data_IF_416337818152
#
_entry.id   IF_416337818152
#
_cell.length_a   1.000
_cell.length_b   1.000
_cell.length_c   1.000
_cell.angle_alpha   90.00
_cell.angle_beta   90.00
_cell.angle_gamma   90.00
#
_symmetry.space_group_name_H-M   'P 1'
#
loop_
_entity.id
_entity.type
_entity.pdbx_description
1 polymer ?
#
# COMPACT_ATOMS: atom_id res chain seq x y z
N UNK A 1 -4.16 -30.52 -17.72
CA UNK A 1 -4.38 -28.67 -18.32
C UNK A 1 -4.76 -27.91 -17.34
N UNK A 2 -5.11 -27.86 -16.31
CA UNK A 2 -6.05 -27.31 -15.06
C UNK A 2 -5.79 -26.29 -14.00
N UNK A 3 -4.11 -25.73 -13.88
CA UNK A 3 -3.93 -24.92 -13.33
C UNK A 3 -2.90 -23.70 -13.45
N UNK A 4 -2.72 -23.76 -14.90
CA UNK A 4 -2.07 -22.60 -15.36
C UNK A 4 -3.50 -21.94 -16.23
N UNK A 5 -4.59 -22.32 -16.46
CA UNK A 5 -5.91 -21.62 -16.62
C UNK A 5 -6.16 -20.40 -15.32
N UNK A 6 -6.43 -21.16 -14.45
CA UNK A 6 -6.83 -20.73 -13.03
C UNK A 6 -6.46 -19.68 -12.60
N UNK A 7 -4.90 -19.46 -13.07
CA UNK A 7 -4.07 -18.76 -12.37
C UNK A 7 -3.84 -17.52 -13.29
N UNK A 8 -3.82 -17.76 -14.88
CA UNK A 8 -4.41 -17.04 -15.88
C UNK A 8 -5.67 -16.10 -15.84
N UNK A 9 -6.85 -16.39 -14.91
CA UNK A 9 -7.75 -16.14 -14.68
C UNK A 9 -7.92 -15.47 -13.89
N UNK A 10 -7.42 -15.44 -12.68
CA UNK A 10 -7.07 -14.58 -11.36
C UNK A 10 -6.29 -13.59 -11.83
N UNK A 11 -5.11 -13.74 -12.32
CA UNK A 11 -4.32 -12.32 -13.21
C UNK A 11 -5.01 -11.34 -13.98
N UNK A 12 -5.74 -11.99 -14.09
CA UNK A 12 -6.41 -10.97 -15.52
C UNK A 12 -7.63 -10.17 -14.42
N UNK A 13 -8.26 -10.17 -13.29
CA UNK A 13 -9.16 -10.00 -12.11
C UNK A 13 -8.73 -8.69 -12.02
N UNK A 14 -7.77 -8.08 -11.63
CA UNK A 14 -7.12 -6.91 -10.81
C UNK A 14 -6.59 -5.95 -12.04
N UNK A 15 -5.90 -5.89 -13.28
CA UNK A 15 -6.07 -4.90 -13.69
C UNK A 15 -7.37 -4.68 -13.70
N UNK A 16 -7.91 -3.64 -13.51
CA UNK A 16 -9.50 -2.97 -13.53
C UNK A 16 -10.10 -3.06 -14.98
N UNK A 17 -10.75 -4.52 -15.25
CA UNK A 17 -11.68 -5.23 -16.62
C UNK A 17 -12.16 -3.81 -17.07
N UNK A 18 -12.19 -3.37 -16.14
CA UNK A 18 -13.82 -1.76 -15.96
C UNK A 18 -13.11 -0.91 -17.39
N UNK A 19 -12.31 -0.90 -17.82
CA UNK A 19 -11.68 -0.21 -18.87
C UNK A 19 -10.55 -1.01 -20.07
N UNK A 20 -11.57 -1.59 -20.80
CA UNK A 20 -11.42 -2.32 -21.88
C UNK A 20 -11.00 -1.74 -23.16
N UNK A 21 -9.57 -1.59 -22.86
CA UNK A 21 -8.74 -1.07 -24.78
C UNK A 21 -8.54 0.05 -24.55
N UNK A 22 -9.30 1.46 -23.78
CA UNK A 22 -9.35 3.10 -23.67
C UNK A 22 -7.95 3.30 -22.41
N UNK A 23 -7.23 3.67 -23.50
CA UNK A 23 -6.45 4.25 -22.47
C UNK A 23 -7.17 5.68 -21.68
N UNK A 24 -7.04 5.68 -20.35
CA UNK A 24 -7.86 6.86 -19.41
C UNK A 24 -6.16 7.29 -18.72
N UNK A 25 -6.19 8.55 -18.87
CA UNK A 25 -5.00 9.33 -19.26
C UNK A 25 -4.81 9.62 -17.67
N UNK A 26 -3.58 9.57 -16.91
CA UNK A 26 -3.42 9.84 -15.36
C UNK A 26 -2.07 10.35 -15.31
N UNK A 27 -2.40 11.15 -14.16
CA UNK A 27 -1.00 11.93 -13.35
C UNK A 27 -0.92 11.69 -11.90
N UNK A 28 0.47 12.17 -11.45
CA UNK A 28 0.78 12.12 -10.01
C UNK A 28 0.00 13.59 -10.14
N UNK A 29 -0.78 14.36 -8.99
CA UNK A 29 -0.70 15.24 -8.12
C UNK A 29 -1.21 15.35 -6.90
N UNK A 30 -0.19 15.88 -5.98
CA UNK A 30 -0.30 16.03 -4.52
C UNK A 30 -0.25 14.55 -4.20
N UNK A 31 0.84 13.87 -5.12
CA UNK A 31 0.75 12.37 -4.05
C UNK A 31 0.05 11.66 -4.40
N UNK A 32 -1.44 11.80 -5.03
CA UNK A 32 -2.29 11.11 -5.51
C UNK A 32 -2.34 11.00 -7.21
N UNK A 33 -2.61 9.47 -7.31
CA UNK A 33 -3.15 9.38 -8.57
C UNK A 33 -4.59 10.55 -9.20
N UNK A 34 -4.30 11.21 -10.04
CA UNK A 34 -5.42 11.69 -10.92
C UNK A 34 -5.33 11.27 -12.04
N UNK A 35 -7.13 10.97 -12.58
CA UNK A 35 -7.55 10.57 -13.46
C UNK A 35 -8.42 11.56 -14.45
N UNK A 36 -8.30 11.47 -16.02
CA UNK A 36 -9.14 12.33 -16.14
C UNK A 36 -10.92 11.68 -16.57
N UNK A 37 -11.53 12.65 -16.08
CA UNK A 37 -13.22 12.68 -16.10
C UNK A 37 -13.38 12.17 -17.23
N UNK A 38 -13.32 13.30 -18.47
CA UNK A 38 -13.79 12.37 -19.66
C UNK A 38 -13.35 11.80 -20.23
N UNK A 39 -12.07 11.14 -20.30
CA UNK A 39 -11.80 9.81 -20.81
C UNK A 39 -12.72 8.70 -20.02
N UNK A 40 -13.01 8.80 -18.56
CA UNK A 40 -13.54 7.74 -17.58
C UNK A 40 -15.48 8.17 -18.00
N UNK A 41 -15.71 8.87 -18.66
CA UNK A 41 -16.67 9.48 -19.04
C UNK A 41 -17.39 8.56 -20.27
N UNK A 42 -16.09 8.81 -21.63
CA UNK A 42 -16.30 8.50 -23.05
C UNK A 42 -16.05 6.74 -22.79
N UNK A 43 -15.54 6.40 -21.32
CA UNK A 43 -14.79 4.55 -21.53
C UNK A 43 -16.33 4.36 -21.14
N UNK A 44 -16.97 4.93 -19.89
CA UNK A 44 -18.13 4.17 -19.36
C UNK A 44 -19.48 4.49 -20.17
N UNK A 45 -19.57 5.53 -20.94
CA UNK A 45 -21.32 5.90 -21.81
C UNK A 45 -20.59 5.12 -23.39
N UNK A 46 -19.62 5.26 -23.57
CA UNK A 46 -19.49 5.13 -25.53
C UNK A 46 -19.59 6.10 -26.14
N UNK A 47 -20.09 7.13 -25.27
CA UNK A 47 -19.93 8.90 -26.16
C UNK A 47 -18.90 9.07 -26.42
N UNK A 48 -18.89 9.92 -27.61
CA UNK A 48 -17.99 10.68 -28.58
C UNK A 48 -18.02 12.04 -28.24
N UNK A 49 -19.05 12.55 -27.39
CA UNK A 49 -19.60 13.51 -26.65
C UNK A 49 -18.83 13.91 -25.21
N UNK A 50 -17.97 13.69 -24.77
CA UNK A 50 -17.55 13.34 -23.43
C UNK A 50 -17.13 14.20 -22.53
N UNK A 51 -17.03 15.82 -23.26
CA UNK A 51 -16.90 17.03 -22.58
C UNK A 51 -18.42 17.79 -22.06
N UNK A 52 -19.43 17.38 -23.32
CA UNK A 52 -20.53 17.74 -22.87
C UNK A 52 -21.55 16.77 -22.04
N UNK A 53 -20.97 15.56 -22.12
CA UNK A 53 -22.31 14.46 -21.07
C UNK A 53 -21.24 14.60 -20.06
N UNK A 54 -19.93 14.99 -19.40
CA UNK A 54 -19.81 15.58 -18.18
C UNK A 54 -20.51 16.99 -17.80
N UNK A 55 -20.39 18.09 -18.73
CA UNK A 55 -21.13 19.44 -18.14
C UNK A 55 -22.34 18.85 -17.52
N UNK A 56 -22.99 17.48 -18.36
CA UNK A 56 -24.50 17.34 -18.00
C UNK A 56 -24.71 16.70 -16.82
N UNK A 57 -23.44 16.00 -16.76
CA UNK A 57 -23.58 15.40 -15.33
C UNK A 57 -23.27 15.80 -14.17
N UNK A 58 -21.98 16.74 -14.32
CA UNK A 58 -21.62 17.70 -13.26
C UNK A 58 -23.11 18.50 -12.64
N UNK A 59 -23.76 19.23 -13.91
CA UNK A 59 -24.91 19.57 -13.44
C UNK A 59 -25.90 18.66 -12.45
N UNK A 60 -26.16 17.54 -12.67
CA UNK A 60 -26.70 16.67 -12.10
C UNK A 60 -26.32 15.96 -10.95
N UNK A 61 -25.33 16.07 -10.70
CA UNK A 61 -24.48 15.93 -9.46
C UNK A 61 -24.71 17.15 -8.55
N UNK A 62 -24.51 18.55 -8.89
CA UNK A 62 -25.27 19.25 -8.00
C UNK A 62 -26.20 19.53 -7.48
N UNK A 63 -27.04 19.39 -8.16
CA UNK A 63 -28.72 18.93 -8.02
C UNK A 63 -29.08 17.78 -7.08
N UNK A 64 -27.96 16.72 -7.17
CA UNK A 64 -28.52 15.85 -6.22
C UNK A 64 -27.62 15.76 -5.18
N UNK A 65 -27.17 17.55 -4.42
CA UNK A 65 -26.69 17.68 -3.70
C UNK A 65 -24.68 17.54 -3.43
N UNK A 66 -24.64 16.87 -4.19
CA UNK A 66 -22.77 16.72 -4.61
C UNK A 66 -22.62 17.86 -5.12
N UNK A 67 -22.45 19.15 -3.84
CA UNK A 67 -21.84 20.56 -4.41
C UNK A 67 -20.35 20.58 -4.04
N UNK A 68 -19.48 19.41 -3.58
CA UNK A 68 -17.99 19.86 -3.51
C UNK A 68 -17.44 19.16 -5.10
N UNK A 69 -17.92 18.52 -5.47
CA UNK A 69 -17.56 18.19 -7.10
C UNK A 69 -16.79 19.38 -7.72
N UNK A 70 -16.94 20.50 -7.68
CA UNK A 70 -16.36 21.65 -8.35
C UNK A 70 -15.15 21.77 -7.32
N UNK A 71 -15.29 21.62 -5.53
CA UNK A 71 -13.61 22.06 -5.55
C UNK A 71 -12.60 20.70 -5.60
N UNK A 72 -13.41 19.68 -5.69
CA UNK A 72 -12.46 18.45 -5.72
C UNK A 72 -11.80 17.69 -7.35
N UNK A 73 -12.54 18.68 -7.93
CA UNK A 73 -11.77 18.84 -9.31
C UNK A 73 -10.46 19.82 -9.66
N UNK A 74 -9.90 19.16 -10.48
CA UNK A 74 -8.67 19.76 -10.47
C UNK A 74 -8.61 19.99 -12.02
N UNK A 75 -8.07 21.17 -12.81
CA UNK A 75 -7.64 21.87 -13.70
C UNK A 75 -6.08 21.36 -14.54
N UNK A 76 -5.94 20.26 -14.62
CA UNK A 76 -4.36 20.15 -14.98
C UNK A 76 -4.31 19.50 -16.81
N UNK A 77 -3.02 20.34 -16.77
CA UNK A 77 -2.28 19.68 -17.86
C UNK A 77 -2.03 18.23 -18.98
N UNK A 78 -2.96 17.71 -19.57
CA UNK A 78 -2.76 16.49 -20.32
C UNK A 78 -2.56 17.03 -21.72
N UNK A 79 -2.02 15.61 -22.08
CA UNK A 79 -1.69 15.71 -23.22
C UNK A 79 -2.80 15.12 -24.36
N UNK A 80 -3.68 15.75 -25.06
CA UNK A 80 -4.70 15.37 -25.95
C UNK A 80 -3.94 14.49 -26.80
N UNK A 81 -4.79 13.93 -27.50
CA UNK A 81 -5.20 13.01 -29.01
C UNK A 81 -3.96 13.43 -29.68
N UNK A 82 -4.00 14.57 -30.19
CA UNK A 82 -3.26 16.14 -31.12
C UNK A 82 -2.18 15.95 -30.72
N UNK A 83 -1.58 15.21 -29.48
CA UNK A 83 -0.46 15.84 -28.94
C UNK A 83 -0.26 16.55 -28.04
N UNK A 84 -0.67 18.09 -28.35
CA UNK A 84 -1.04 19.15 -27.56
C UNK A 84 -1.18 19.22 -26.00
N UNK A 85 -0.98 19.75 -24.96
CA UNK A 85 -1.18 19.94 -23.95
C UNK A 85 -2.40 20.84 -23.63
N UNK A 86 -3.93 19.86 -23.45
CA UNK A 86 -4.75 20.95 -22.34
C UNK A 86 -5.49 20.81 -21.35
N UNK A 87 -5.73 21.77 -20.79
CA UNK A 87 -6.36 22.13 -19.31
C UNK A 87 -7.45 20.62 -19.44
N UNK A 88 -7.94 20.14 -18.79
CA UNK A 88 -8.14 18.48 -18.41
C UNK A 88 -9.05 18.45 -16.87
N UNK A 89 -10.39 18.64 -17.08
CA UNK A 89 -10.79 18.30 -15.74
C UNK A 89 -10.36 16.91 -15.15
N UNK A 90 -9.60 16.41 -14.06
CA UNK A 90 -9.33 15.70 -13.23
C UNK A 90 -9.60 15.63 -11.66
N UNK A 91 -9.72 14.43 -11.81
CA UNK A 91 -10.48 13.87 -10.16
C UNK A 91 -9.12 12.91 -9.71
N UNK A 92 -9.14 13.10 -8.23
CA UNK A 92 -8.87 11.85 -7.67
C UNK A 92 -9.62 10.39 -7.46
N UNK A 93 -9.20 9.35 -7.21
CA UNK A 93 -9.78 8.26 -7.27
C UNK A 93 -11.13 8.29 -6.52
N UNK A 94 -10.71 8.88 -5.25
CA UNK A 94 -12.44 8.33 -4.46
C UNK A 94 -13.55 9.40 -5.24
N UNK A 95 -13.27 10.91 -5.48
CA UNK A 95 -13.87 11.61 -6.56
C UNK A 95 -14.56 10.82 -7.40
N UNK A 96 -13.50 10.20 -8.60
CA UNK A 96 -13.88 9.45 -9.62
C UNK A 96 -14.71 8.52 -9.11
N UNK A 97 -14.99 7.55 -8.44
CA UNK A 97 -15.86 6.76 -7.62
C UNK A 97 -16.87 7.38 -7.52
N UNK A 98 -17.09 8.28 -6.90
CA UNK A 98 -18.32 9.18 -6.90
C UNK A 98 -19.06 9.66 -7.97
N UNK A 99 -18.24 10.12 -9.13
CA UNK A 99 -18.62 10.50 -10.33
C UNK A 99 -19.01 9.21 -11.39
N UNK A 100 -18.42 7.88 -11.18
CA UNK A 100 -18.81 6.65 -11.90
C UNK A 100 -20.26 6.68 -11.24
N UNK A 101 -20.56 6.33 -10.01
CA UNK A 101 -21.78 5.89 -9.38
C UNK A 101 -23.28 6.68 -9.94
N UNK A 102 -23.43 7.78 -10.65
CA UNK A 102 -24.17 8.14 -11.17
C UNK A 102 -23.77 8.45 -12.92
N UNK A 103 -23.09 7.59 -13.46
CA UNK A 103 -23.19 7.46 -14.56
C UNK A 103 -24.06 6.52 -15.30
N UNK A 104 -25.41 7.03 -15.92
CA UNK A 104 -26.54 5.97 -16.43
C UNK A 104 -26.13 4.24 -17.83
N UNK A 105 -25.21 4.17 -17.61
CA UNK A 105 -24.47 3.20 -18.88
C UNK A 105 -24.42 1.41 -18.45
N UNK A 106 -25.12 0.84 -19.38
CA UNK A 106 -24.54 -0.42 -19.28
C UNK A 106 -23.27 -1.02 -18.71
N UNK A 107 -22.30 -0.15 -19.30
CA UNK A 107 -20.77 -0.21 -18.92
C UNK A 107 -20.69 0.08 -18.15
N UNK A 108 -21.27 0.96 -17.13
CA UNK A 108 -20.89 1.27 -15.91
C UNK A 108 -20.75 0.29 -15.03
N UNK A 109 -22.09 -0.43 -15.08
CA UNK A 109 -22.93 -1.51 -14.10
C UNK A 109 -21.94 -2.63 -13.49
N UNK A 110 -20.94 -2.89 -14.39
CA UNK A 110 -20.06 -3.91 -13.77
C UNK A 110 -18.97 -3.44 -12.27
N UNK A 111 -18.85 -2.24 -12.99
CA UNK A 111 -18.09 -0.96 -11.52
C UNK A 111 -18.86 -0.83 -10.32
N UNK A 112 -20.38 -0.25 -10.37
CA UNK A 112 -21.17 0.11 -9.36
C UNK A 112 -21.75 -1.37 -8.74
N UNK A 113 -21.59 -2.67 -9.60
CA UNK A 113 -22.13 -3.66 -8.51
C UNK A 113 -21.10 -4.48 -7.72
N UNK A 114 -19.53 -4.03 -8.45
CA UNK A 114 -18.27 -3.97 -7.77
C UNK A 114 -17.80 -3.44 -6.56
N UNK A 115 -18.52 -1.73 -6.75
CA UNK A 115 -18.77 -0.82 -5.48
C UNK A 115 -19.49 -1.65 -4.47
N UNK A 116 -20.74 -2.10 -4.64
CA UNK A 116 -21.87 -2.66 -4.12
C UNK A 116 -21.12 -3.40 -3.20
N UNK A 117 -20.62 -4.73 -4.00
CA UNK A 117 -19.82 -5.76 -3.50
C UNK A 117 -18.77 -6.00 -2.20
N UNK A 118 -17.99 -4.74 -2.45
CA UNK A 118 -17.16 -4.23 -1.79
C UNK A 118 -17.40 -3.61 -0.44
N UNK A 119 -18.60 -2.34 -0.37
CA UNK A 119 -18.96 -2.05 0.48
C UNK A 119 -19.89 -3.20 1.36
N UNK A 120 -20.51 -4.05 1.10
CA UNK A 120 -21.19 -5.39 1.78
C UNK A 120 -19.90 -6.36 2.28
N UNK A 121 -19.03 -6.35 1.87
CA UNK A 121 -17.54 -7.26 2.23
C UNK A 121 -17.34 -6.11 3.56
N UNK A 122 -17.14 -4.67 3.63
CA UNK A 122 -16.95 -3.90 4.44
C UNK A 122 -17.61 -3.95 5.61
N UNK A 123 -19.30 -4.39 5.49
CA UNK A 123 -20.11 -4.38 6.62
C UNK A 123 -20.05 -5.66 7.19
N UNK A 124 -20.12 -6.97 6.08
CA UNK A 124 -19.71 -8.05 6.86
C UNK A 124 -17.95 -8.44 7.44
N UNK A 125 -17.29 -7.54 7.14
CA UNK A 125 -16.14 -6.97 8.26
C UNK A 125 -16.43 -6.43 9.44
N UNK A 126 -17.18 -5.56 9.72
CA UNK A 126 -17.41 -4.91 10.74
C UNK A 126 -18.33 -6.23 11.99
N UNK A 127 -19.01 -7.51 11.20
CA UNK A 127 -19.65 -8.09 11.92
C UNK A 127 -18.64 -9.40 12.69
N UNK A 128 -17.80 -9.54 11.27
CA UNK A 128 -16.94 -10.41 11.62
C UNK A 128 -15.34 -9.91 11.37
N UNK A 129 -14.71 -9.26 12.29
CA UNK A 129 -13.42 -8.81 11.97
C UNK A 129 -12.61 -9.98 11.49
N UNK A 130 -12.58 -11.11 11.94
CA UNK A 130 -11.61 -12.56 11.56
C UNK A 130 -11.46 -12.22 9.47
N UNK A 131 -12.42 -11.77 9.21
CA UNK A 131 -12.97 -11.42 7.43
C UNK A 131 -11.76 -10.66 6.98
N UNK A 132 -11.24 -9.65 8.11
CA UNK A 132 -10.66 -8.97 7.20
C UNK A 132 -8.92 -9.13 7.74
N UNK A 133 -8.56 -10.09 8.23
CA UNK A 133 -7.58 -10.86 8.36
C UNK A 133 -7.13 -11.89 7.20
N UNK A 134 -8.43 -12.57 6.86
CA UNK A 134 -8.90 -13.48 5.60
C UNK A 134 -8.61 -12.93 5.04
N UNK A 135 -9.16 -11.67 4.42
CA UNK A 135 -8.54 -11.21 3.22
C UNK A 135 -7.52 -10.51 3.11
N UNK A 136 -6.86 -10.10 4.00
CA UNK A 136 -5.28 -9.71 3.93
C UNK A 136 -4.66 -10.11 3.34
N UNK A 137 -4.52 -11.83 4.50
CA UNK A 137 -3.48 -13.39 3.83
C UNK A 137 -3.82 -13.56 2.55
N UNK A 138 -5.33 -13.46 1.99
CA UNK A 138 -5.83 -13.65 0.37
C UNK A 138 -5.04 -12.49 -0.58
N UNK A 139 -4.68 -11.07 -0.28
CA UNK A 139 -4.46 -10.15 -0.96
C UNK A 139 -3.03 -10.25 -0.85
N UNK A 140 -2.09 -11.25 0.35
CA UNK A 140 -0.72 -11.17 -0.08
C UNK A 140 -0.41 -12.62 -1.47
N UNK A 141 -1.34 -13.78 -0.72
CA UNK A 141 -1.34 -14.81 -1.62
C UNK A 141 -1.51 -14.39 -3.15
N UNK A 142 -2.57 -13.31 -3.14
CA UNK A 142 -2.84 -13.12 -4.79
C UNK A 142 -1.49 -12.72 -5.60
N UNK A 143 -0.83 -11.56 -4.60
CA UNK A 143 0.57 -10.67 -5.04
C UNK A 143 2.00 -11.65 -4.73
N UNK A 144 1.28 -13.13 -4.91
CA UNK A 144 2.48 -14.26 -5.18
C UNK A 144 3.11 -14.59 -3.68
N UNK A 145 2.77 -14.58 -3.09
CA UNK A 145 4.07 -14.06 -1.30
C UNK A 145 3.21 -15.72 -0.81
N UNK A 146 4.17 -16.48 -0.25
CA UNK A 146 4.02 -17.93 0.19
C UNK A 146 3.11 -17.39 1.69
N UNK A 147 2.54 -19.08 2.15
CA UNK A 147 1.59 -19.08 3.32
C UNK A 147 2.99 -18.47 4.47
N UNK A 148 4.08 -19.09 4.18
CA UNK A 148 4.97 -18.65 5.29
C UNK A 148 5.49 -17.48 5.69
N UNK A 149 5.70 -16.75 4.18
CA UNK A 149 6.10 -15.47 4.41
C UNK A 149 4.89 -14.48 5.23
N UNK A 150 3.68 -14.43 4.69
CA UNK A 150 2.59 -13.95 4.90
C UNK A 150 2.21 -14.60 6.36
N UNK A 151 2.72 -15.12 7.62
CA UNK A 151 2.42 -15.73 8.48
C UNK A 151 3.46 -14.62 9.45
N UNK A 152 4.71 -14.33 9.22
CA UNK A 152 5.82 -13.76 9.73
C UNK A 152 5.43 -12.24 9.49
N UNK A 153 5.01 -12.23 8.01
CA UNK A 153 4.35 -10.65 8.19
C UNK A 153 3.29 -10.20 8.72
N UNK A 154 2.12 -11.05 8.54
CA UNK A 154 1.37 -10.62 10.02
C UNK A 154 1.84 -10.41 11.46
N UNK A 155 2.38 -11.00 11.70
CA UNK A 155 3.07 -10.86 13.07
C UNK A 155 4.16 -9.72 13.11
N UNK A 156 4.59 -9.36 12.23
CA UNK A 156 5.75 -8.34 11.66
C UNK A 156 4.66 -6.76 12.03
N UNK A 157 3.46 -7.03 11.37
CA UNK A 157 2.21 -6.36 11.97
C UNK A 157 1.94 -5.68 13.18
N UNK A 158 1.62 -6.93 14.05
CA UNK A 158 1.26 -7.29 15.29
C UNK A 158 2.29 -6.82 16.59
N UNK A 159 3.44 -6.73 16.14
CA UNK A 159 4.84 -6.27 16.92
C UNK A 159 4.98 -4.82 16.51
N UNK A 160 4.71 -4.55 15.50
CA UNK A 160 4.83 -2.79 15.14
C UNK A 160 3.60 -1.91 15.73
N UNK A 161 2.39 -2.51 15.58
CA UNK A 161 0.67 -2.29 16.76
C UNK A 161 1.41 -1.92 17.66
N UNK A 162 2.04 -3.08 18.74
CA UNK A 162 1.82 -2.95 20.13
C UNK A 162 2.71 -1.82 20.26
N UNK A 163 4.33 -2.00 19.37
CA UNK A 163 5.27 -0.83 19.70
C UNK A 163 4.58 0.44 19.89
N UNK A 164 3.91 0.68 18.60
CA UNK A 164 2.74 2.26 18.15
C UNK A 164 2.43 2.60 19.53
N UNK A 165 1.63 1.23 19.53
CA UNK A 165 0.73 1.53 20.80
C UNK A 165 1.20 2.06 22.68
N UNK A 166 2.62 1.35 22.88
CA UNK A 166 3.36 1.33 23.55
C UNK A 166 3.84 3.39 23.76
N UNK A 167 4.35 3.73 22.44
CA UNK A 167 4.81 5.07 21.81
C UNK A 167 3.53 6.30 22.39
N UNK A 168 2.56 5.41 21.94
CA UNK A 168 1.15 6.46 22.51
C UNK A 168 0.85 6.69 23.99
N UNK A 169 0.76 5.52 24.80
CA UNK A 169 0.42 5.54 25.76
C UNK A 169 1.93 6.06 26.38
N UNK A 170 3.23 6.66 26.37
CA UNK A 170 4.15 7.37 26.82
C UNK A 170 4.04 8.74 26.06
N UNK A 171 3.03 9.24 25.17
CA UNK A 171 2.89 10.51 25.47
C UNK A 171 3.57 10.78 23.73
N UNK A 172 3.45 10.09 22.78
CA UNK A 172 4.10 10.09 21.38
C UNK A 172 3.07 10.19 20.32
N UNK A 173 2.09 11.14 20.11
CA UNK A 173 1.23 11.09 19.35
C UNK A 173 0.97 11.41 17.89
N UNK A 174 2.17 12.19 17.21
CA UNK A 174 2.82 12.57 16.02
C UNK A 174 3.03 11.25 15.55
N UNK A 175 2.76 11.32 14.35
CA UNK A 175 2.86 10.16 12.98
C UNK A 175 4.06 10.68 12.51
N UNK A 176 4.62 12.05 12.62
CA UNK A 176 6.20 11.95 11.98
C UNK A 176 7.16 11.22 12.80
N UNK A 177 6.56 11.79 14.50
CA UNK A 177 7.46 10.93 15.28
C UNK A 177 7.67 9.75 15.75
N UNK A 178 6.81 8.38 14.82
CA UNK A 178 7.16 7.66 15.03
C UNK A 178 7.68 6.77 13.67
N UNK A 179 7.96 8.11 12.76
CA UNK A 179 8.64 7.54 11.52
C UNK A 179 10.40 8.03 12.18
N UNK A 180 10.24 8.85 12.96
CA UNK A 180 11.89 9.00 13.63
C UNK A 180 12.30 7.43 14.52
N UNK A 181 11.15 7.30 15.42
CA UNK A 181 11.65 6.25 16.29
C UNK A 181 11.88 5.08 15.23
N UNK A 182 10.89 4.92 14.40
CA UNK A 182 11.25 3.75 13.53
C UNK A 182 12.52 3.58 12.29
N UNK A 183 12.74 5.14 12.61
CA UNK A 183 14.33 5.56 11.87
C UNK A 183 15.73 4.97 12.58
N UNK A 184 15.27 5.36 14.02
CA UNK A 184 16.28 4.96 14.89
C UNK A 184 16.54 3.69 14.78
N UNK A 185 15.42 3.01 15.51
CA UNK A 185 15.65 1.29 15.61
C UNK A 185 16.12 0.35 13.85
N UNK A 186 15.79 0.86 13.22
CA UNK A 186 16.30 0.53 11.73
C UNK A 186 17.72 0.50 11.50
N UNK A 187 18.32 2.07 11.76
CA UNK A 187 19.80 2.35 11.97
C UNK A 187 20.32 1.78 12.48
N UNK A 188 20.30 1.55 13.84
CA UNK A 188 20.70 0.84 14.79
C UNK A 188 20.73 -1.04 14.65
N UNK A 189 19.84 -1.40 14.12
CA UNK A 189 19.79 -3.12 13.98
C UNK A 189 20.61 -3.16 12.25
N UNK A 190 20.14 -1.92 10.96
CA UNK A 190 20.50 -2.18 9.71
C UNK A 190 21.71 -1.42 9.11
N UNK A 191 21.94 -0.75 10.09
CA UNK A 191 22.65 0.34 9.66
C UNK A 191 22.80 1.53 8.86
N UNK A 192 21.39 1.07 8.51
CA UNK A 192 20.79 2.21 7.34
C UNK A 192 19.18 2.45 8.05
N UNK A 193 18.75 3.85 7.77
CA UNK A 193 17.28 4.27 7.55
C UNK A 193 16.37 3.79 6.90
N UNK A 194 14.49 3.62 7.18
CA UNK A 194 14.23 2.93 5.92
C UNK A 194 13.87 3.37 4.82
N UNK A 195 14.49 5.22 4.66
CA UNK A 195 14.79 5.42 3.76
C UNK A 195 15.96 4.89 2.76
N UNK A 196 17.12 4.62 3.17
CA UNK A 196 18.11 4.39 2.59
C UNK A 196 17.96 3.12 2.30
N UNK A 197 17.30 1.92 3.26
CA UNK A 197 17.14 0.74 2.86
C UNK A 197 16.51 0.29 1.78
N UNK A 198 15.28 1.61 1.56
CA UNK A 198 14.51 1.40 0.27
C UNK A 198 15.06 1.91 -1.03
N UNK A 199 16.09 2.90 -0.94
CA UNK A 199 17.17 3.14 -1.59
C UNK A 199 17.93 1.45 -2.32
N UNK A 200 18.33 1.42 -0.79
CA UNK A 200 19.56 -0.05 -1.04
C UNK A 200 18.60 -1.06 -1.81
N UNK A 201 17.69 -1.39 -1.59
CA UNK A 201 16.77 -2.26 -2.24
C UNK A 201 15.93 -2.16 -3.34
N UNK A 202 16.19 -0.80 -4.08
CA UNK A 202 15.34 -0.06 -5.24
C UNK A 202 14.37 -0.38 -5.35
N UNK A 203 13.97 0.56 -4.03
CA UNK A 203 12.18 0.66 -3.90
C UNK A 203 11.95 1.95 -4.38
N UNK A 204 10.86 2.42 -4.86
CA UNK A 204 10.52 3.85 -5.20
C UNK A 204 9.37 4.08 -4.01
N UNK A 205 8.02 3.21 -4.25
CA UNK A 205 6.85 3.98 -3.59
C UNK A 205 6.54 2.54 -2.47
N UNK A 206 7.17 2.00 -2.57
CA UNK A 206 6.94 0.42 -1.91
C UNK A 206 7.28 0.18 -0.71
N UNK A 207 6.34 -0.63 -0.03
CA UNK A 207 6.58 -0.89 1.57
C UNK A 207 7.72 -1.32 1.70
N UNK A 208 8.59 -1.39 2.37
CA UNK A 208 10.22 -1.98 2.73
C UNK A 208 10.06 -3.30 3.05
N UNK A 209 9.09 -3.44 3.94
CA UNK A 209 9.02 -4.54 4.96
C UNK A 209 8.18 -5.84 4.00
N UNK A 210 7.02 -5.38 3.05
CA UNK A 210 6.88 -6.29 2.05
C UNK A 210 8.27 -6.62 1.02
N UNK A 211 9.14 -5.96 1.10
CA UNK A 211 10.60 -6.17 0.18
C UNK A 211 11.51 -7.10 0.80
N UNK A 212 11.38 -7.38 2.20
CA UNK A 212 11.76 -7.62 3.06
C UNK A 212 12.03 -10.01 2.94
N UNK A 213 13.58 -10.09 3.34
CA UNK A 213 13.68 -11.70 3.17
C UNK A 213 12.88 -11.50 4.73
N UNK A 214 12.98 -13.22 4.73
CA UNK A 214 13.03 -13.59 6.33
C UNK A 214 13.61 -13.09 7.33
N UNK A 215 15.31 -13.19 7.13
CA UNK A 215 15.77 -12.70 8.16
C UNK A 215 15.79 -11.34 8.61
N UNK A 216 15.90 -10.55 7.51
CA UNK A 216 15.85 -9.21 7.23
C UNK A 216 14.08 -8.66 8.72
N UNK A 217 13.13 -9.44 8.05
CA UNK A 217 11.67 -9.15 9.19
C UNK A 217 11.88 -9.67 10.43
N UNK A 218 12.79 -10.61 10.42
CA UNK A 218 12.83 -11.24 12.12
C UNK A 218 13.65 -10.75 12.84
N UNK A 219 14.70 -9.80 11.90
CA UNK A 219 15.99 -9.55 12.99
C UNK A 219 15.07 -7.27 12.92
N UNK A 220 14.29 -7.05 12.11
CA UNK A 220 12.95 -6.24 12.40
C UNK A 220 12.07 -6.05 13.84
N UNK A 221 11.30 -7.28 13.62
CA UNK A 221 10.83 -7.55 14.76
C UNK A 221 11.36 -7.72 15.71
N UNK A 222 12.26 -8.42 15.65
CA UNK A 222 13.34 -7.90 17.30
C UNK A 222 13.44 -6.59 17.74
N UNK A 223 14.07 -6.16 17.04
CA UNK A 223 14.75 -4.65 17.35
C UNK A 223 13.39 -3.44 17.90
N UNK A 224 11.97 -4.26 17.06
CA UNK A 224 10.89 -3.71 17.63
C UNK A 224 10.36 -4.01 18.85
N UNK A 225 10.18 -5.49 19.09
CA UNK A 225 10.10 -6.09 20.26
C UNK A 225 10.75 -5.68 21.73
N UNK A 226 11.95 -5.74 21.41
CA UNK A 226 13.16 -5.17 22.06
C UNK A 226 13.19 -3.80 22.77
N UNK A 227 12.17 -2.93 21.54
CA UNK A 227 12.71 -1.32 22.28
C UNK A 227 10.98 -1.55 22.87
N UNK A 228 10.01 -2.23 22.91
CA UNK A 228 8.79 -2.20 23.45
C UNK A 228 9.00 -2.71 25.08
N UNK A 229 9.78 -3.75 24.96
CA UNK A 229 10.48 -4.24 26.29
C UNK A 229 11.07 -3.55 27.00
N UNK A 230 11.97 -2.82 26.75
CA UNK A 230 13.09 -1.43 26.92
C UNK A 230 12.29 -0.65 27.75
N UNK A 231 11.10 0.24 26.74
CA UNK A 231 10.50 1.38 26.74
C UNK A 231 9.72 0.85 28.27
N UNK A 232 9.09 -0.60 28.47
CA UNK A 232 7.75 -0.47 30.04
C UNK A 232 8.94 -1.38 30.51
N UNK A 233 10.27 -1.45 30.96
CA UNK A 233 10.57 -1.74 31.96
C UNK A 233 11.64 -0.19 32.63
N UNK A 234 11.76 0.48 31.84
CA UNK A 234 12.68 2.05 32.19
C UNK A 234 11.60 3.17 31.90
N UNK A 235 9.79 2.41 32.04
CA UNK A 235 8.84 3.59 31.87
C UNK A 235 9.34 4.95 31.03
N UNK A 236 9.81 4.84 29.68
CA UNK A 236 10.12 5.72 29.59
C UNK A 236 9.32 6.73 28.82
N UNK A 237 9.22 7.90 29.07
CA UNK A 237 8.36 8.91 28.46
C UNK A 237 8.77 9.83 27.64
N UNK A 238 7.80 10.18 26.57
CA UNK A 238 8.24 11.15 26.20
C UNK A 238 9.25 11.28 25.11
N UNK A 239 9.52 11.82 24.05
CA UNK A 239 10.11 11.71 22.49
C UNK A 239 11.51 11.53 23.01
N UNK A 240 12.33 12.09 23.91
CA UNK A 240 13.69 12.01 23.76
C UNK A 240 14.54 10.89 24.70
N UNK A 241 13.41 9.97 25.29
CA UNK A 241 13.50 9.07 26.38
C UNK A 241 12.90 7.64 25.32
N UNK A 242 12.55 7.83 24.76
CA UNK A 242 12.00 6.75 23.58
C UNK A 242 13.12 6.99 22.51
N UNK A 243 13.62 8.19 22.23
CA UNK A 243 14.41 7.88 20.90
C UNK A 243 16.07 7.06 21.65
N UNK A 244 16.09 7.15 22.68
CA UNK A 244 17.11 6.30 22.98
C UNK A 244 16.82 4.85 23.15
N UNK A 245 15.69 4.63 23.93
CA UNK A 245 15.49 3.79 23.83
C UNK A 245 14.75 2.82 22.27
N UNK A 246 14.45 3.39 21.38
CA UNK A 246 13.96 3.11 20.28
C UNK A 246 16.10 2.18 19.50
N UNK A 247 16.88 3.38 19.80
CA UNK A 247 18.42 2.75 19.52
C UNK A 247 18.91 1.95 20.04
N UNK A 248 18.62 1.41 21.92
CA UNK A 248 18.74 0.52 22.47
C UNK A 248 18.34 -0.55 21.86
N UNK A 249 16.70 -0.75 21.53
CA UNK A 249 15.99 -2.33 20.94
C UNK A 249 16.81 -2.08 19.54
N UNK A 250 17.12 -0.94 18.52
CA UNK A 250 17.67 -1.76 17.30
C UNK A 250 18.97 -2.19 17.83
N UNK A 251 19.32 -1.76 18.99
CA UNK A 251 21.41 -2.25 18.97
C UNK A 251 21.08 -3.75 19.19
N UNK A 252 20.02 -3.66 20.08
CA UNK A 252 20.00 -5.36 20.55
C UNK A 252 19.45 -6.46 19.32
N UNK A 253 18.56 -6.00 18.71
CA UNK A 253 18.42 -6.68 17.05
C UNK A 253 20.03 -6.71 16.15
N UNK A 254 20.50 -5.41 16.56
CA UNK A 254 22.00 -5.35 15.39
C UNK A 254 23.04 -5.88 15.67
N UNK A 255 23.26 -6.06 16.72
CA UNK A 255 24.48 -7.15 17.65
C UNK A 255 24.10 -8.28 17.51
N UNK A 256 22.81 -9.38 17.74
CA UNK A 256 22.01 -10.38 17.31
C UNK A 256 22.49 -10.55 15.66
N UNK A 257 22.53 -9.69 14.87
CA UNK A 257 22.49 -9.48 13.59
C UNK A 257 23.87 -9.42 13.13
N UNK A 258 24.82 -8.71 13.69
CA UNK A 258 26.43 -9.36 13.22
C UNK A 258 26.68 -10.31 13.63
N UNK A 259 26.30 -11.03 14.99
CA UNK A 259 26.82 -12.12 15.10
C UNK A 259 26.11 -13.53 14.48
N UNK A 260 25.21 -13.15 14.07
CA UNK A 260 24.76 -14.42 12.92
C UNK A 260 25.69 -14.23 11.79
N UNK A 261 25.47 -13.05 11.34
CA UNK A 261 26.41 -12.52 9.80
C UNK A 261 27.96 -13.24 9.91
N UNK A 262 28.42 -12.97 11.25
CA UNK A 262 30.12 -13.66 11.54
C UNK A 262 29.91 -14.72 11.48
N UNK A 263 29.18 -15.70 12.35
CA UNK A 263 28.95 -17.09 12.48
C UNK A 263 28.49 -17.68 11.03
N UNK A 264 27.50 -16.98 10.37
CA UNK A 264 27.31 -17.86 8.49
C UNK A 264 27.70 -17.46 7.66
N UNK A 265 28.76 -16.47 7.83
CA UNK A 265 29.37 -15.99 6.78
C UNK A 265 28.90 -15.25 5.76
N UNK A 266 27.96 -14.96 6.11
CA UNK A 266 26.44 -14.02 4.90
C UNK A 266 25.75 -12.91 5.67
N UNK A 267 25.84 -12.03 4.89
CA UNK A 267 24.69 -10.56 4.95
C UNK A 267 23.52 -10.83 5.19
N UNK A 268 22.97 -10.46 6.26
CA UNK A 268 21.50 -10.54 6.46
C UNK A 268 20.87 -9.52 5.61
N UNK A 269 21.21 -8.56 5.25
CA UNK A 269 20.83 -7.21 4.75
C UNK A 269 20.73 -7.81 3.16
N UNK A 270 19.94 -7.65 2.38
CA UNK A 270 20.20 -8.03 0.88
C UNK A 270 19.14 -6.78 -0.36
N UNK A 271 20.41 -6.69 -1.52
CA UNK A 271 19.63 -5.62 -2.52
C UNK A 271 18.65 -6.75 -3.05
N UNK A 272 17.96 -7.59 -2.83
CA UNK A 272 16.93 -7.98 -3.43
C UNK A 272 15.64 -7.91 -2.79
N UNK A 273 14.52 -8.02 -4.16
CA UNK A 273 13.39 -7.40 -3.39
C UNK A 273 12.38 -8.23 -4.73
N UNK A 274 10.66 -7.88 -4.45
CA UNK A 274 9.72 -8.80 -4.97
C UNK A 274 8.96 -7.79 -6.15
N UNK A 275 9.82 -7.33 -6.74
CA UNK A 275 9.22 -6.58 -7.77
C UNK A 275 8.58 -6.97 -8.84
N UNK A 276 10.03 -8.40 -9.25
CA UNK A 276 10.20 -8.97 -10.60
C UNK A 276 10.15 -10.46 -10.66
N UNK A 277 9.15 -10.78 -9.36
CA UNK A 277 8.74 -12.33 -9.23
C UNK A 277 8.33 -11.46 -7.34
N UNK A 278 7.20 -12.09 -7.71
CA UNK A 278 7.25 -12.75 -5.58
C UNK A 278 7.34 -13.88 -6.18
N UNK A 279 8.52 -13.97 -5.32
CA UNK A 279 8.96 -15.63 -4.97
C UNK A 279 10.25 -16.23 -6.16
N UNK A 280 11.07 -15.61 -6.32
CA UNK A 280 11.96 -16.58 -7.48
C UNK A 280 11.91 -17.84 -6.23
N UNK A 281 11.38 -19.22 -7.42
CA UNK A 281 11.58 -20.26 -6.70
C UNK A 281 12.75 -21.20 -6.62
N UNK A 282 14.03 -20.35 -6.20
CA UNK A 282 15.24 -20.70 -5.93
C UNK A 282 15.34 -19.92 -4.28
N UNK A 283 14.13 -19.59 -3.91
CA UNK A 283 14.37 -19.78 -2.75
C UNK A 283 14.09 -20.42 -1.38
N UNK A 284 13.22 -21.17 -1.60
CA UNK A 284 12.38 -22.45 -1.12
C UNK A 284 13.64 -24.00 -1.04
N UNK A 285 14.34 -24.12 -2.14
CA UNK A 285 15.35 -25.05 -1.94
C UNK A 285 16.36 -25.02 -0.83
N UNK A 286 16.33 -25.48 0.35
CA UNK A 286 17.50 -25.73 1.26
C UNK A 286 18.28 -26.45 0.58
N UNK A 287 19.36 -26.45 0.62
CA UNK A 287 20.41 -26.88 -0.48
C UNK A 287 20.02 -28.80 0.15
N UNK A 288 20.05 -29.38 -0.68
CA UNK A 288 19.92 -30.52 -0.75
C UNK A 288 21.55 -30.91 -0.16
#
# INVERSE_FOLDING_TARGET
MSKKKKVAEIETVHKLAVFKGKQIRRLIHNDEWWFSIVDIVETLTGTNRGRKYWSDLKKKLVDEGYNEVSEKIGQLKMVSPDGKLRLTDCANTETMFRIIQSIPSPKAEPFKRWLAKVGYERIMEIEDPELATKRTRALYKAKGYSDVWIEKRMRSIAIREELTDEWRNRGIQEKKDYAILTAEISKATFEMTPSEYKKFKKLKRENLRDHMNDLELIFSMLGEASTTEIARNKDSQGMVKNKEVARQGGNVAGKARRDLEKKSGKKVSSKRNYLKSPQDKKFLKGKK
#
